data_IF_903191299673
#
_entry.id   IF_903191299673
#
_cell.length_a   1.000
_cell.length_b   1.000
_cell.length_c   1.000
_cell.angle_alpha   90.00
_cell.angle_beta   90.00
_cell.angle_gamma   90.00
#
_symmetry.space_group_name_H-M   'P 1'
#
loop_
_entity.id
_entity.type
_entity.pdbx_description
1 polymer ?
#
# COMPACT_ATOMS: atom_id res chain seq x y z
N UNK A 1 -5.65 -51.45 15.63
CA UNK A 1 -4.18 -52.84 14.77
C UNK A 1 -3.45 -51.77 14.25
N UNK A 2 -2.28 -51.32 15.05
CA UNK A 2 -1.23 -50.86 14.52
C UNK A 2 -1.12 -51.08 13.13
N UNK A 3 -0.56 -50.94 12.15
CA UNK A 3 -0.27 -51.62 10.72
C UNK A 3 0.87 -50.04 10.62
N UNK A 4 1.87 -51.38 9.51
CA UNK A 4 3.30 -50.55 8.88
C UNK A 4 2.94 -49.91 7.81
N UNK A 5 3.04 -48.75 7.59
CA UNK A 5 3.40 -47.47 6.49
C UNK A 5 4.27 -47.44 6.01
N UNK A 6 5.02 -47.28 4.23
CA UNK A 6 5.80 -46.29 4.16
C UNK A 6 5.29 -45.04 4.62
N UNK A 7 6.43 -44.38 4.88
CA UNK A 7 5.96 -42.61 5.05
C UNK A 7 6.98 -41.80 4.13
N UNK A 8 5.84 -41.20 3.48
CA UNK A 8 6.67 -39.78 2.29
C UNK A 8 6.26 -38.44 3.08
N UNK A 9 7.55 -37.95 3.74
CA UNK A 9 7.62 -36.87 3.51
C UNK A 9 7.69 -35.80 2.50
N UNK A 10 6.86 -34.84 2.85
CA UNK A 10 6.05 -33.66 2.41
C UNK A 10 6.75 -32.88 2.52
N UNK A 11 6.80 -31.69 1.37
CA UNK A 11 7.31 -30.50 1.87
C UNK A 11 6.36 -29.62 0.90
N UNK A 12 6.32 -28.45 1.66
CA UNK A 12 5.33 -27.61 1.59
C UNK A 12 3.74 -27.54 1.26
N UNK A 13 3.19 -28.72 1.67
CA UNK A 13 2.05 -29.08 1.36
C UNK A 13 1.60 -30.31 2.68
N UNK A 14 0.27 -29.94 3.22
CA UNK A 14 -0.34 -30.96 3.89
C UNK A 14 -1.72 -31.49 2.83
N UNK A 15 -1.61 -32.84 2.85
CA UNK A 15 -2.41 -33.77 2.32
C UNK A 15 -3.83 -34.05 3.10
N UNK A 16 -5.07 -33.38 2.59
CA UNK A 16 -5.86 -33.87 3.71
C UNK A 16 -6.98 -34.74 2.78
N UNK A 17 -7.79 -35.66 3.61
CA UNK A 17 -8.67 -36.37 3.53
C UNK A 17 -9.73 -36.50 2.21
N UNK A 18 -9.51 -37.56 1.41
CA UNK A 18 -10.33 -37.05 0.00
C UNK A 18 -9.52 -36.47 -1.20
N UNK A 19 -8.35 -35.43 -0.33
CA UNK A 19 -8.33 -34.33 -1.74
C UNK A 19 -7.14 -35.58 -2.69
N UNK A 20 -7.06 -35.04 -3.91
CA UNK A 20 -6.49 -35.86 -4.98
C UNK A 20 -5.45 -34.57 -5.05
N UNK A 21 -4.00 -35.21 -5.23
CA UNK A 21 -3.44 -34.53 -5.74
C UNK A 21 -1.76 -35.10 -6.44
N UNK A 22 -1.40 -34.57 -7.29
CA UNK A 22 -0.07 -34.27 -7.85
C UNK A 22 0.95 -34.42 -7.35
N UNK A 23 2.12 -35.41 -6.73
CA UNK A 23 3.25 -35.59 -6.15
C UNK A 23 4.45 -35.55 -7.02
N UNK A 24 5.33 -34.46 -7.23
CA UNK A 24 6.80 -34.92 -7.36
C UNK A 24 7.70 -35.37 -6.78
N UNK A 25 8.41 -36.52 -6.63
CA UNK A 25 9.29 -37.12 -6.03
C UNK A 25 10.48 -37.70 -6.69
N UNK A 26 11.69 -36.77 -6.31
CA UNK A 26 12.76 -36.94 -6.68
C UNK A 26 14.17 -37.61 -5.67
N UNK A 27 13.74 -37.55 -4.10
CA UNK A 27 14.56 -38.53 -3.56
C UNK A 27 14.59 -39.60 -3.67
N UNK A 28 15.80 -40.17 -3.29
CA UNK A 28 16.43 -41.69 -3.60
C UNK A 28 15.44 -42.28 -2.47
N UNK A 29 15.29 -42.27 -1.52
CA UNK A 29 14.32 -42.81 -0.16
C UNK A 29 13.30 -42.56 -0.62
N UNK A 30 12.54 -41.52 -0.72
CA UNK A 30 10.97 -41.50 -1.40
C UNK A 30 10.46 -41.93 -2.80
N UNK A 31 11.30 -42.39 -3.63
CA UNK A 31 11.25 -43.17 -4.72
C UNK A 31 10.99 -44.68 -4.27
N UNK A 32 12.09 -44.95 -3.24
CA UNK A 32 12.00 -46.52 -3.03
C UNK A 32 11.00 -46.73 -2.20
N UNK A 33 10.42 -45.75 -1.24
CA UNK A 33 9.29 -45.84 -0.61
C UNK A 33 7.61 -46.10 -1.42
N UNK A 34 7.95 -45.42 -2.75
CA UNK A 34 6.80 -45.50 -3.48
C UNK A 34 7.12 -46.81 -3.94
N UNK A 35 7.97 -47.28 -4.45
CA UNK A 35 8.34 -48.21 -5.70
C UNK A 35 7.93 -49.40 -4.12
N UNK A 36 7.89 -49.67 -3.50
CA UNK A 36 7.59 -50.66 -2.16
C UNK A 36 6.22 -51.15 -1.89
N UNK A 37 5.48 -49.33 -2.12
CA UNK A 37 3.84 -49.82 -1.61
C UNK A 37 3.12 -49.58 -2.74
N UNK A 38 3.93 -49.88 -4.32
CA UNK A 38 3.34 -50.60 -5.57
C UNK A 38 3.29 -52.49 -5.44
N UNK A 39 4.02 -52.94 -4.56
CA UNK A 39 3.99 -54.24 -4.18
C UNK A 39 3.16 -54.80 -3.27
N UNK A 40 2.98 -53.84 -2.45
CA UNK A 40 2.13 -53.88 -0.94
C UNK A 40 0.91 -53.16 -0.42
N UNK A 41 -0.31 -53.08 -0.85
CA UNK A 41 -1.91 -52.40 -0.74
C UNK A 41 -1.76 -51.57 -1.15
N UNK A 42 -0.98 -50.65 -1.82
CA UNK A 42 -0.76 -49.45 -2.55
C UNK A 42 -1.12 -48.16 -1.43
N UNK A 43 -0.89 -48.39 -0.17
CA UNK A 43 -1.10 -47.04 0.62
C UNK A 43 0.16 -46.58 1.39
N UNK A 44 0.17 -45.56 1.62
CA UNK A 44 1.47 -44.49 1.93
C UNK A 44 1.31 -43.59 2.95
N UNK A 45 1.53 -43.31 3.95
CA UNK A 45 1.36 -42.68 5.15
C UNK A 45 2.06 -41.28 4.24
N UNK A 46 1.51 -40.04 4.14
CA UNK A 46 1.98 -38.76 3.89
C UNK A 46 1.77 -37.60 5.25
N UNK A 47 3.07 -37.12 5.26
CA UNK A 47 2.96 -36.28 6.39
C UNK A 47 4.15 -35.32 6.20
N UNK A 48 3.98 -33.96 6.57
CA UNK A 48 4.09 -32.50 6.04
C UNK A 48 5.21 -32.90 6.74
N UNK A 49 6.38 -31.96 6.63
CA UNK A 49 7.74 -31.46 7.19
C UNK A 49 7.26 -30.26 7.94
N UNK A 50 8.02 -30.21 8.91
CA UNK A 50 7.93 -29.10 9.79
C UNK A 50 9.19 -27.88 9.23
N UNK A 51 10.04 -28.03 8.54
CA UNK A 51 10.64 -27.15 7.51
C UNK A 51 10.42 -27.75 6.33
N UNK A 52 10.54 -26.61 5.16
CA UNK A 52 10.33 -27.18 4.24
C UNK A 52 11.71 -27.15 3.16
N UNK A 53 12.72 -26.48 4.20
CA UNK A 53 13.64 -26.30 3.23
C UNK A 53 15.01 -26.88 4.01
N UNK A 54 14.73 -28.36 4.24
CA UNK A 54 15.27 -29.51 4.71
C UNK A 54 15.46 -30.55 3.79
N UNK A 55 16.49 -30.53 2.84
CA UNK A 55 16.77 -32.04 1.89
C UNK A 55 16.24 -33.34 2.57
N UNK A 56 17.11 -33.76 3.93
CA UNK A 56 17.20 -34.58 4.30
C UNK A 56 16.32 -34.76 5.72
N UNK A 57 15.20 -34.62 6.16
CA UNK A 57 14.40 -34.70 7.28
C UNK A 57 14.30 -35.47 7.98
N UNK A 58 14.71 -35.24 9.35
CA UNK A 58 15.20 -36.78 10.60
C UNK A 58 13.36 -36.55 11.00
N UNK A 59 13.19 -38.09 11.24
CA UNK A 59 12.18 -38.16 12.23
C UNK A 59 11.28 -37.29 13.25
N UNK A 60 12.23 -36.58 13.56
CA UNK A 60 12.10 -34.98 14.41
C UNK A 60 11.31 -34.00 14.14
N UNK A 61 11.71 -34.09 12.66
CA UNK A 61 11.64 -32.96 11.59
C UNK A 61 10.58 -32.91 10.78
N UNK A 62 9.77 -34.03 10.93
CA UNK A 62 8.43 -34.54 10.43
C UNK A 62 7.20 -34.05 11.65
N UNK A 63 6.05 -34.05 11.08
CA UNK A 63 4.76 -33.90 11.97
C UNK A 63 4.92 -35.16 12.17
N UNK A 64 3.64 -35.60 13.47
CA UNK A 64 3.31 -37.04 13.98
C UNK A 64 1.88 -38.01 13.37
N UNK A 65 0.86 -36.35 12.85
CA UNK A 65 -0.46 -36.84 12.11
C UNK A 65 0.07 -36.54 11.09
N UNK A 66 -0.41 -37.20 9.57
CA UNK A 66 -0.86 -37.28 8.76
C UNK A 66 -1.89 -37.93 7.97
N UNK A 67 -1.71 -38.35 6.82
CA UNK A 67 -3.21 -39.15 5.78
C UNK A 67 -2.90 -39.97 5.32
N UNK A 68 -3.08 -41.22 5.42
CA UNK A 68 -2.81 -42.63 4.85
C UNK A 68 -3.53 -42.28 3.43
N UNK A 69 -2.85 -42.72 2.75
CA UNK A 69 -3.65 -42.53 1.23
C UNK A 69 -2.70 -43.43 0.36
N UNK A 70 -3.92 -43.32 -0.82
CA UNK A 70 -3.85 -44.47 -1.59
C UNK A 70 -3.64 -44.35 -2.74
N UNK A 71 -2.59 -44.63 -3.60
CA UNK A 71 -1.53 -44.15 -4.78
C UNK A 71 -2.31 -44.87 -5.79
N UNK A 72 -2.98 -43.90 -6.52
CA UNK A 72 -3.90 -44.07 -8.04
C UNK A 72 -3.32 -44.19 -8.68
N UNK A 73 -2.18 -43.51 -9.29
CA UNK A 73 -1.38 -43.48 -10.51
C UNK A 73 0.23 -43.38 -10.47
N UNK A 74 1.46 -44.35 -10.98
CA UNK A 74 2.69 -43.98 -10.73
C UNK A 74 2.80 -43.46 -12.10
N UNK A 75 3.91 -42.70 -12.26
CA UNK A 75 4.37 -42.37 -13.46
C UNK A 75 6.18 -41.84 -13.39
N UNK A 76 7.05 -42.77 -14.06
CA UNK A 76 8.41 -42.68 -13.70
C UNK A 76 8.72 -41.30 -15.50
N UNK A 77 9.36 -40.47 -14.79
CA UNK A 77 9.92 -39.21 -15.65
C UNK A 77 11.54 -39.53 -16.50
N UNK A 78 11.50 -39.14 -17.23
CA UNK A 78 12.73 -39.59 -17.94
C UNK A 78 13.72 -38.91 -16.97
N UNK A 79 14.05 -37.94 -16.13
CA UNK A 79 14.85 -37.31 -15.25
C UNK A 79 14.86 -37.79 -14.40
N UNK A 80 14.08 -38.87 -14.44
CA UNK A 80 14.85 -40.29 -13.21
C UNK A 80 13.52 -39.66 -11.79
N UNK A 81 12.73 -38.68 -12.32
CA UNK A 81 11.73 -38.09 -10.59
C UNK A 81 10.68 -39.44 -10.94
N UNK A 82 10.01 -39.30 -10.48
CA UNK A 82 8.40 -40.00 -10.16
C UNK A 82 7.46 -39.22 -9.90
N UNK A 83 6.49 -38.96 -10.75
CA UNK A 83 5.24 -38.70 -10.42
C UNK A 83 3.79 -39.38 -10.27
N UNK A 84 3.49 -38.94 -9.33
CA UNK A 84 2.78 -39.89 -8.18
C UNK A 84 1.01 -38.98 -8.42
N UNK A 85 0.06 -39.70 -8.20
CA UNK A 85 -1.39 -39.10 -8.02
C UNK A 85 -1.48 -40.02 -6.76
N UNK A 86 -2.10 -39.47 -5.68
CA UNK A 86 -2.38 -39.79 -4.69
C UNK A 86 -3.93 -39.25 -4.37
N UNK A 87 -4.66 -40.44 -3.38
CA UNK A 87 -5.83 -39.50 -2.60
C UNK A 87 -5.69 -40.03 -1.38
N UNK A 88 -5.56 -39.14 -0.48
CA UNK A 88 -5.83 -38.85 0.64
C UNK A 88 -7.11 -39.39 1.33
N UNK A 89 -6.89 -40.84 2.15
CA UNK A 89 -8.13 -41.12 2.94
C UNK A 89 -8.29 -40.92 3.98
N UNK A 90 -7.31 -41.65 5.28
CA UNK A 90 -7.73 -41.37 6.61
C UNK A 90 -6.73 -40.54 7.90
N UNK A 91 -7.01 -39.98 8.56
CA UNK A 91 -6.00 -39.32 9.19
C UNK A 91 -5.48 -40.74 10.00
N UNK A 92 -4.03 -40.33 10.73
CA UNK A 92 -3.09 -41.75 11.41
C UNK A 92 -2.22 -40.70 11.73
N UNK A 93 -1.96 -41.46 12.78
CA UNK A 93 -0.71 -40.69 14.28
C UNK A 93 0.62 -41.82 13.91
N UNK A 94 1.88 -41.24 13.94
CA UNK A 94 2.76 -42.08 13.96
C UNK A 94 2.50 -42.53 15.66
N UNK A 95 3.26 -43.37 15.65
CA UNK A 95 3.47 -44.45 16.72
C UNK A 95 4.65 -44.59 17.27
N UNK A 96 5.32 -44.73 16.18
CA UNK A 96 7.13 -45.32 16.34
C UNK A 96 7.00 -45.33 14.73
N UNK A 97 8.89 -44.51 14.25
CA UNK A 97 9.54 -45.19 13.02
C UNK A 97 10.16 -46.42 13.31
N UNK A 98 10.49 -47.18 11.88
CA UNK A 98 11.25 -48.71 12.21
C UNK A 98 12.47 -48.87 12.00
N UNK A 99 13.01 -49.77 12.15
CA UNK A 99 14.80 -49.63 11.83
C UNK A 99 15.04 -49.64 10.54
N UNK A 100 14.31 -49.54 9.71
CA UNK A 100 14.13 -49.56 8.17
C UNK A 100 15.26 -48.28 7.62
N UNK A 101 16.22 -48.75 6.91
CA UNK A 101 16.96 -47.62 6.20
C UNK A 101 17.12 -47.23 5.76
N UNK A 102 16.26 -48.15 4.16
CA UNK A 102 15.97 -47.83 2.83
C UNK A 102 15.04 -46.89 2.61
N UNK A 103 14.29 -46.41 3.48
CA UNK A 103 13.41 -45.26 3.82
C UNK A 103 12.64 -45.87 4.37
N UNK A 104 11.88 -44.47 5.03
CA UNK A 104 11.17 -44.02 6.71
C UNK A 104 9.74 -44.93 6.18
N UNK A 105 9.37 -45.88 7.74
CA UNK A 105 8.53 -46.35 7.97
C UNK A 105 8.09 -46.50 8.70
N UNK A 106 6.36 -46.17 9.52
CA UNK A 106 6.58 -46.33 10.43
C UNK A 106 5.02 -46.84 10.91
N UNK A 107 5.09 -47.25 12.27
CA UNK A 107 3.84 -48.10 12.64
C UNK A 107 2.69 -46.55 13.24
N UNK A 108 2.16 -46.90 12.53
CA UNK A 108 0.33 -45.43 12.47
C UNK A 108 -0.64 -46.14 12.75
N UNK A 109 -1.09 -45.14 14.31
CA UNK A 109 -2.66 -45.74 14.35
C UNK A 109 -3.88 -44.95 13.72
N UNK A 110 -4.89 -45.55 12.98
CA UNK A 110 -6.15 -44.12 12.18
C UNK A 110 -6.75 -44.12 13.44
N UNK A 111 -6.26 -42.49 12.96
CA UNK A 111 -7.45 -41.62 13.92
C UNK A 111 -8.67 -41.45 13.54
N UNK A 112 -9.87 -42.01 14.73
CA UNK A 112 -11.22 -42.16 14.04
C UNK A 112 -11.82 -40.99 14.37
N UNK A 113 -12.58 -40.76 13.36
CA UNK A 113 -13.37 -39.18 13.63
C UNK A 113 -14.58 -39.10 15.07
N UNK A 114 -13.97 -37.91 15.78
CA UNK A 114 -15.30 -38.00 16.34
C UNK A 114 -16.43 -37.13 16.10
N UNK A 115 -17.52 -37.24 16.36
CA UNK A 115 -18.75 -36.25 15.69
C UNK A 115 -19.79 -35.85 16.43
N UNK A 116 -20.04 -34.87 16.39
CA UNK A 116 -21.29 -34.09 17.49
C UNK A 116 -22.78 -34.52 16.89
N UNK A 117 -23.49 -33.76 16.87
CA UNK A 117 -25.40 -34.13 17.16
C UNK A 117 -25.30 -33.79 15.45
N UNK A 118 -26.08 -34.73 14.72
CA UNK A 118 -26.20 -34.58 13.18
C UNK A 118 -26.89 -33.28 13.15
N UNK A 119 -27.84 -32.64 13.81
CA UNK A 119 -28.56 -30.78 13.36
C UNK A 119 -27.04 -29.93 13.57
N UNK A 120 -25.95 -30.18 14.53
CA UNK A 120 -25.56 -29.25 15.07
C UNK A 120 -24.35 -29.73 13.51
N UNK A 121 -24.04 -30.43 13.51
CA UNK A 121 -22.85 -30.38 12.24
C UNK A 121 -23.86 -29.64 10.81
N UNK A 122 -24.84 -29.91 10.75
CA UNK A 122 -25.81 -29.40 9.49
C UNK A 122 -25.65 -28.00 9.35
N UNK A 123 -25.86 -27.53 10.67
CA UNK A 123 -26.03 -25.75 11.39
C UNK A 123 -24.82 -25.65 10.78
N UNK A 124 -23.67 -25.37 11.33
CA UNK A 124 -22.10 -25.69 11.48
C UNK A 124 -22.30 -25.76 9.48
N UNK A 125 -22.09 -26.85 9.05
CA UNK A 125 -22.23 -26.97 7.36
C UNK A 125 -22.98 -25.75 6.30
N UNK A 126 -23.56 -25.78 6.73
CA UNK A 126 -24.65 -24.30 6.19
C UNK A 126 -23.46 -23.16 6.32
N UNK A 127 -23.22 -22.25 7.51
CA UNK A 127 -22.44 -21.47 7.90
C UNK A 127 -21.04 -21.37 7.10
N UNK A 128 -20.46 -22.34 7.24
CA UNK A 128 -18.81 -23.14 6.33
C UNK A 128 -19.34 -22.73 5.18
N UNK A 129 -20.13 -23.40 4.06
CA UNK A 129 -20.55 -22.97 2.99
C UNK A 129 -20.99 -21.75 2.57
N UNK A 130 -21.95 -20.75 3.50
CA UNK A 130 -22.17 -19.86 3.16
C UNK A 130 -20.76 -18.92 3.00
N UNK A 131 -19.76 -19.26 4.15
CA UNK A 131 -18.98 -18.52 4.21
C UNK A 131 -17.82 -18.62 3.05
N UNK A 132 -17.71 -19.87 2.68
CA UNK A 132 -16.59 -20.18 1.69
C UNK A 132 -17.46 -19.42 0.46
N UNK A 133 -18.44 -19.16 0.04
CA UNK A 133 -19.07 -18.93 -1.26
C UNK A 133 -18.61 -17.48 -1.07
N UNK A 134 -18.62 -16.58 -0.05
CA UNK A 134 -18.19 -14.79 -0.20
C UNK A 134 -16.42 -15.07 -0.10
N UNK A 135 -16.02 -16.55 0.14
CA UNK A 135 -14.58 -16.36 0.13
C UNK A 135 -13.96 -16.31 -1.07
N UNK A 136 -14.52 -17.50 -2.10
CA UNK A 136 -14.34 -17.86 -3.64
C UNK A 136 -14.82 -16.14 -4.21
N UNK A 137 -15.64 -15.66 -3.65
CA UNK A 137 -15.99 -14.18 -4.58
C UNK A 137 -15.49 -13.18 -4.44
N UNK A 138 -14.32 -13.13 -3.34
CA UNK A 138 -13.24 -12.29 -3.16
C UNK A 138 -12.13 -12.62 -3.52
N UNK A 139 -11.48 -14.00 -3.66
CA UNK A 139 -10.69 -14.71 -3.93
C UNK A 139 -10.74 -15.24 -5.20
N UNK A 140 -10.59 -14.41 -6.52
CA UNK A 140 -10.56 -15.15 -7.93
C UNK A 140 -9.30 -16.26 -8.19
N UNK A 141 -8.62 -16.34 -7.44
CA UNK A 141 -7.59 -17.29 -7.99
C UNK A 141 -8.55 -18.68 -7.75
N UNK A 142 -9.69 -18.73 -7.24
CA UNK A 142 -10.44 -20.18 -7.06
C UNK A 142 -11.19 -20.58 -8.32
N UNK A 143 -11.16 -21.54 -8.83
CA UNK A 143 -12.16 -21.21 -10.38
C UNK A 143 -13.94 -21.27 -9.50
N UNK A 144 -14.73 -21.15 -9.77
CA UNK A 144 -16.12 -20.82 -9.65
C UNK A 144 -16.96 -22.42 -9.37
N UNK A 145 -16.17 -23.58 -10.33
CA UNK A 145 -16.85 -24.90 -10.49
C UNK A 145 -16.26 -25.39 -9.36
N UNK A 146 -15.25 -24.77 -8.28
CA UNK A 146 -14.87 -25.64 -7.11
C UNK A 146 -16.20 -25.62 -6.14
N UNK A 147 -16.74 -24.48 -6.11
CA UNK A 147 -17.94 -23.83 -5.12
C UNK A 147 -19.46 -24.97 -5.80
N UNK A 148 -19.30 -25.33 -7.05
CA UNK A 148 -20.17 -26.39 -7.06
C UNK A 148 -20.04 -27.82 -6.61
N UNK A 149 -18.62 -28.06 -6.72
CA UNK A 149 -18.12 -29.29 -6.27
C UNK A 149 -18.37 -29.28 -4.66
N UNK A 150 -18.34 -28.14 -3.90
CA UNK A 150 -18.52 -28.27 -2.42
C UNK A 150 -19.60 -28.04 -1.99
N UNK A 151 -20.86 -27.71 -3.03
CA UNK A 151 -21.97 -27.81 -2.39
C UNK A 151 -22.71 -28.72 -2.69
N UNK A 152 -21.74 -30.16 -3.10
CA UNK A 152 -22.31 -31.48 -3.56
C UNK A 152 -21.77 -31.94 -2.23
N UNK A 153 -21.22 -31.78 -1.37
CA UNK A 153 -20.65 -32.50 -0.26
C UNK A 153 -21.81 -32.91 0.83
N UNK A 154 -22.32 -33.73 0.75
CA UNK A 154 -23.45 -33.96 2.03
C UNK A 154 -22.46 -34.11 3.38
N UNK A 155 -20.93 -34.67 3.22
CA UNK A 155 -20.89 -35.01 4.72
C UNK A 155 -19.90 -34.37 4.91
N UNK A 156 -20.03 -33.49 6.52
CA UNK A 156 -19.58 -32.35 7.23
C UNK A 156 -18.20 -33.21 7.12
N UNK A 157 -17.79 -33.47 7.40
CA UNK A 157 -16.37 -33.98 7.60
C UNK A 157 -15.26 -34.24 6.27
N UNK A 158 -16.05 -34.42 5.15
CA UNK A 158 -15.84 -34.13 4.04
C UNK A 158 -15.46 -32.76 3.45
N UNK A 159 -16.56 -32.03 3.82
CA UNK A 159 -16.53 -30.43 3.37
C UNK A 159 -15.77 -29.89 4.38
N UNK A 160 -15.54 -29.24 5.69
CA UNK A 160 -14.29 -29.08 6.22
C UNK A 160 -12.74 -29.40 5.52
N UNK A 161 -12.83 -30.49 5.29
CA UNK A 161 -10.87 -30.93 4.64
C UNK A 161 -11.07 -30.87 3.09
N UNK A 162 -12.41 -30.52 2.35
CA UNK A 162 -12.34 -29.74 1.19
C UNK A 162 -12.21 -28.62 1.43
N UNK A 163 -12.75 -27.60 1.77
CA UNK A 163 -12.39 -26.65 2.13
C UNK A 163 -11.47 -25.99 2.35
N UNK A 164 -10.10 -26.72 3.64
CA UNK A 164 -9.22 -26.63 3.82
C UNK A 164 -8.36 -26.81 3.08
N UNK A 165 -8.41 -27.70 2.04
CA UNK A 165 -7.24 -27.80 0.65
C UNK A 165 -7.43 -26.70 0.10
N UNK A 166 -8.63 -25.91 -0.15
CA UNK A 166 -8.63 -24.97 -0.99
C UNK A 166 -8.15 -23.54 -0.41
N UNK A 167 -8.39 -23.16 0.81
CA UNK A 167 -7.73 -22.09 1.56
C UNK A 167 -6.54 -21.58 1.65
N UNK A 168 -5.81 -20.88 1.20
CA UNK A 168 -4.31 -20.50 1.36
C UNK A 168 -3.85 -20.41 2.66
N UNK A 169 -3.43 -21.12 3.17
CA UNK A 169 -3.02 -21.18 5.03
C UNK A 169 -1.44 -21.54 4.36
N UNK A 170 -0.85 -20.86 5.39
CA UNK A 170 0.09 -21.69 6.55
C UNK A 170 0.46 -22.80 6.78
N UNK A 171 1.11 -23.85 6.37
CA UNK A 171 1.74 -25.02 6.62
C UNK A 171 1.13 -25.38 8.12
N UNK A 172 1.84 -24.50 9.31
CA UNK A 172 1.50 -25.01 10.29
C UNK A 172 -0.31 -25.02 10.78
N UNK A 173 -0.90 -24.23 10.42
CA UNK A 173 -1.88 -23.44 10.80
C UNK A 173 -3.06 -24.97 9.71
N UNK A 174 -2.89 -25.50 8.58
CA UNK A 174 -2.84 -26.56 7.72
C UNK A 174 -3.05 -28.21 8.29
N UNK A 175 -1.81 -27.81 9.32
CA UNK A 175 -1.39 -29.20 10.19
C UNK A 175 -2.76 -29.27 11.53
N UNK A 176 -2.85 -27.77 12.00
CA UNK A 176 -3.59 -27.79 13.14
C UNK A 176 -5.09 -28.28 12.64
N UNK A 177 -5.48 -28.20 11.19
CA UNK A 177 -6.71 -28.59 10.97
C UNK A 177 -6.94 -30.21 10.92
N UNK A 178 -5.91 -30.67 10.27
CA UNK A 178 -5.51 -32.20 9.88
C UNK A 178 -5.33 -32.88 11.68
N UNK A 179 -5.36 -32.34 12.34
CA UNK A 179 -5.12 -32.46 13.67
C UNK A 179 -6.30 -32.55 14.53
N UNK A 180 -6.79 -31.84 14.37
CA UNK A 180 -8.14 -32.19 14.64
C UNK A 180 -9.45 -32.70 14.16
N UNK A 181 -9.84 -33.78 14.91
CA UNK A 181 -10.33 -35.58 14.91
C UNK A 181 -11.67 -35.33 15.14
N UNK A 182 -12.43 -33.84 15.89
CA UNK A 182 -13.72 -33.42 15.91
C UNK A 182 -13.97 -32.39 14.80
N UNK A 183 -14.96 -33.18 14.24
CA UNK A 183 -15.66 -32.92 13.09
C UNK A 183 -16.56 -31.10 13.65
N UNK A 184 -17.20 -31.10 14.97
CA UNK A 184 -17.55 -29.79 14.67
C UNK A 184 -16.71 -28.61 14.86
N UNK A 185 -15.65 -29.11 16.27
CA UNK A 185 -14.12 -28.01 16.08
C UNK A 185 -13.97 -27.88 15.23
N UNK A 186 -13.29 -28.76 14.00
CA UNK A 186 -12.69 -28.30 12.50
C UNK A 186 -13.60 -27.49 11.71
N UNK A 187 -15.10 -27.60 11.31
CA UNK A 187 -15.85 -27.04 10.99
C UNK A 187 -15.75 -25.11 11.50
N UNK A 188 -16.32 -25.15 12.70
CA UNK A 188 -15.63 -23.90 12.96
C UNK A 188 -14.16 -23.17 13.08
N UNK A 189 -13.32 -23.82 12.92
CA UNK A 189 -12.01 -23.23 12.99
C UNK A 189 -11.76 -23.35 11.40
N UNK A 190 -12.26 -23.87 10.62
CA UNK A 190 -12.53 -23.43 8.95
C UNK A 190 -13.09 -22.27 8.87
N UNK A 191 -14.35 -22.17 9.41
CA UNK A 191 -14.96 -21.03 9.82
C UNK A 191 -14.50 -19.78 9.99
N UNK A 192 -13.62 -19.92 11.05
CA UNK A 192 -13.25 -18.42 11.69
C UNK A 192 -11.79 -18.38 10.87
N UNK A 193 -10.81 -19.39 10.47
CA UNK A 193 -9.86 -18.81 9.20
C UNK A 193 -10.35 -18.26 8.29
N UNK A 194 -11.82 -18.82 7.38
CA UNK A 194 -12.19 -18.14 6.52
C UNK A 194 -12.29 -16.43 6.84
N UNK A 195 -13.31 -16.41 7.67
CA UNK A 195 -13.64 -14.79 8.33
C UNK A 195 -12.45 -14.50 8.53
N UNK A 196 -11.47 -14.42 8.90
CA UNK A 196 -10.11 -13.86 9.14
C UNK A 196 -9.43 -13.34 7.71
N UNK A 197 -9.67 -14.60 6.30
CA UNK A 197 -8.98 -14.27 5.02
C UNK A 197 -9.73 -13.47 4.22
N UNK A 198 -11.11 -13.66 4.31
CA UNK A 198 -12.08 -12.56 3.83
C UNK A 198 -11.96 -11.21 4.32
N UNK A 199 -11.36 -11.02 5.34
CA UNK A 199 -11.51 -9.73 6.17
C UNK A 199 -9.85 -8.93 6.34
N UNK A 200 -9.25 -9.37 5.83
CA UNK A 200 -7.96 -9.29 4.64
C UNK A 200 -7.86 -8.88 3.57
N UNK A 201 -8.93 -9.77 2.60
CA UNK A 201 -9.07 -9.83 1.09
C UNK A 201 -10.20 -8.27 1.27
N UNK A 202 -10.91 -7.88 2.13
CA UNK A 202 -11.77 -6.74 1.99
C UNK A 202 -10.75 -5.80 2.32
N UNK A 203 -10.13 -5.40 3.43
CA UNK A 203 -9.35 -4.30 3.22
C UNK A 203 -8.10 -4.14 2.08
N UNK A 204 -7.64 -5.16 1.36
CA UNK A 204 -7.32 -5.59 0.30
C UNK A 204 -7.63 -4.33 -1.21
N UNK A 205 -8.82 -5.41 -1.34
CA UNK A 205 -9.72 -5.04 -2.21
C UNK A 205 -10.21 -3.20 -1.79
N UNK A 206 -10.14 -2.84 -0.88
CA UNK A 206 -10.81 -1.14 -0.05
C UNK A 206 -9.37 -0.50 -0.57
N UNK A 207 -8.28 -0.69 -0.41
CA UNK A 207 -6.95 -0.08 -0.38
C UNK A 207 -6.81 -0.12 -2.35
N UNK A 208 -7.08 -0.96 -2.87
CA UNK A 208 -6.62 -1.36 -4.17
C UNK A 208 -7.43 -0.69 -5.09
N UNK A 209 -8.97 -0.21 -4.60
CA UNK A 209 -10.06 0.97 -5.42
C UNK A 209 -9.74 2.56 -5.16
N UNK A 210 -9.05 2.43 -3.92
CA UNK A 210 -8.59 3.99 -3.64
C UNK A 210 -7.07 4.17 -4.78
N UNK A 211 -6.16 3.18 -4.48
CA UNK A 211 -4.88 3.51 -5.54
C UNK A 211 -5.70 3.73 -6.88
N UNK A 212 -6.29 2.49 -7.27
CA UNK A 212 -7.34 2.72 -8.84
C UNK A 212 -7.62 4.19 -8.73
N UNK A 213 -8.21 4.94 -7.96
CA UNK A 213 -9.17 6.16 -8.00
C UNK A 213 -8.42 7.09 -8.25
N UNK A 214 -7.17 7.33 -7.76
CA UNK A 214 -5.84 8.23 -7.16
C UNK A 214 -5.46 8.59 -8.99
N UNK A 215 -5.22 6.87 -9.04
CA UNK A 215 -4.27 7.20 -10.46
C UNK A 215 -5.48 7.14 -11.61
N UNK A 216 -6.45 7.07 -11.46
CA UNK A 216 -7.33 7.50 -12.87
C UNK A 216 -7.46 9.02 -12.40
N UNK A 217 -7.50 9.79 -11.62
CA UNK A 217 -7.53 11.21 -11.43
C UNK A 217 -6.27 11.96 -11.91
N UNK A 218 -5.03 11.60 -11.28
CA UNK A 218 -3.74 12.11 -12.01
C UNK A 218 -3.77 11.49 -13.13
N UNK A 219 -4.04 10.81 -13.53
CA UNK A 219 -3.78 10.28 -15.29
C UNK A 219 -5.17 11.33 -16.42
N UNK A 220 -5.95 11.74 -15.46
CA UNK A 220 -7.06 12.67 -15.88
C UNK A 220 -6.38 14.27 -16.01
N UNK A 221 -5.79 14.40 -14.67
CA UNK A 221 -5.49 16.01 -14.52
C UNK A 221 -3.83 15.87 -15.72
N UNK A 222 -3.47 15.47 -15.72
CA UNK A 222 -2.02 15.45 -16.19
C UNK A 222 -2.64 15.37 -17.88
N UNK A 223 -3.51 14.48 -18.69
CA UNK A 223 -3.83 14.64 -19.66
C UNK A 223 -4.71 16.02 -20.26
N UNK A 224 -5.30 16.20 -19.34
CA UNK A 224 -6.65 17.85 -19.35
C UNK A 224 -5.13 19.06 -19.52
N UNK A 225 -4.12 19.02 -18.41
CA UNK A 225 -2.81 19.68 -18.55
C UNK A 225 -2.03 19.85 -19.74
N UNK A 226 -2.18 18.70 -20.71
CA UNK A 226 -1.52 18.68 -21.94
C UNK A 226 -1.95 19.16 -23.08
N UNK A 227 -3.87 18.72 -22.49
CA UNK A 227 -4.52 19.39 -23.81
C UNK A 227 -4.56 20.80 -23.44
N UNK A 228 -4.78 21.19 -22.27
CA UNK A 228 -4.39 23.00 -22.42
C UNK A 228 -3.58 23.71 -22.65
N UNK A 229 -2.26 22.77 -22.42
CA UNK A 229 -1.06 23.67 -23.02
C UNK A 229 -0.84 23.68 -24.65
N UNK A 230 -1.46 22.37 -24.89
CA UNK A 230 -1.73 21.90 -26.71
C UNK A 230 -2.62 23.14 -27.47
N UNK A 231 -3.99 23.50 -26.71
CA UNK A 231 -4.61 24.57 -26.90
C UNK A 231 -4.28 25.78 -26.78
N UNK A 232 -3.29 25.83 -25.88
CA UNK A 232 -2.56 27.85 -25.85
C UNK A 232 -1.76 27.82 -26.85
N UNK A 233 -1.40 26.50 -27.21
CA UNK A 233 -0.10 26.85 -28.51
C UNK A 233 -1.23 27.13 -29.64
N UNK A 234 -2.01 26.58 -29.69
CA UNK A 234 -2.77 26.32 -31.16
C UNK A 234 -3.25 27.93 -30.77
N UNK A 235 -4.00 28.72 -29.98
CA UNK A 235 -4.25 29.88 -29.61
C UNK A 235 -3.77 30.69 -29.99
N UNK A 236 -2.42 30.95 -30.25
CA UNK A 236 -1.63 31.45 -30.46
C UNK A 236 -0.74 32.74 -29.17
N UNK A 237 -1.79 32.15 -28.21
CA UNK A 237 -1.24 32.86 -26.57
C UNK A 237 0.57 32.63 -26.14
N UNK A 238 1.21 32.67 -27.12
CA UNK A 238 2.94 32.76 -26.93
C UNK A 238 3.45 33.83 -27.00
N UNK A 239 3.04 35.38 -26.71
CA UNK A 239 4.05 35.83 -26.68
C UNK A 239 3.86 36.98 -24.92
N UNK A 240 2.72 37.79 -24.82
CA UNK A 240 2.80 38.21 -23.13
C UNK A 240 3.25 38.40 -22.19
N UNK A 241 3.09 37.07 -21.92
CA UNK A 241 3.56 36.59 -20.12
C UNK A 241 5.35 36.46 -20.22
N UNK A 242 6.03 36.56 -21.35
CA UNK A 242 7.57 36.44 -21.93
C UNK A 242 7.92 37.79 -21.79
N UNK A 243 7.28 38.59 -22.80
CA UNK A 243 7.45 39.62 -22.82
C UNK A 243 7.66 40.93 -21.05
N UNK A 244 6.19 40.81 -20.53
CA UNK A 244 5.93 40.93 -19.03
C UNK A 244 7.00 40.92 -18.01
N UNK A 245 7.56 39.69 -17.95
CA UNK A 245 8.76 39.41 -17.07
C UNK A 245 10.37 40.32 -17.53
N UNK A 246 10.91 40.21 -18.58
CA UNK A 246 11.24 41.27 -19.68
C UNK A 246 11.61 42.51 -19.45
N UNK A 247 10.21 43.21 -19.41
CA UNK A 247 9.65 44.27 -19.12
C UNK A 247 10.26 45.27 -17.93
N UNK A 248 10.18 44.35 -16.47
CA UNK A 248 10.29 44.29 -15.53
C UNK A 248 11.54 44.13 -14.77
N UNK A 249 12.29 43.45 -15.51
CA UNK A 249 14.01 43.45 -15.72
C UNK A 249 14.39 44.50 -16.10
N UNK A 250 14.30 44.93 -17.36
CA UNK A 250 14.29 46.23 -17.62
C UNK A 250 13.98 47.59 -17.03
N UNK A 251 12.95 47.40 -16.58
CA UNK A 251 12.64 48.73 -15.25
C UNK A 251 13.10 48.78 -13.68
N UNK A 252 13.54 47.15 -13.28
CA UNK A 252 14.39 47.15 -12.33
C UNK A 252 15.80 47.62 -12.53
N UNK A 253 16.05 47.67 -13.89
CA UNK A 253 17.81 47.85 -14.18
C UNK A 253 18.14 49.55 -14.17
N UNK A 254 17.00 49.72 -14.91
CA UNK A 254 16.96 51.44 -15.16
C UNK A 254 16.63 52.20 -13.86
N UNK A 255 15.74 51.73 -12.80
CA UNK A 255 15.68 52.90 -11.75
C UNK A 255 16.67 52.78 -10.65
N UNK A 256 17.15 53.58 -10.27
CA UNK A 256 18.21 54.11 -9.51
C UNK A 256 18.11 53.18 -7.74
N UNK A 257 17.69 52.53 -7.71
CA UNK A 257 17.37 51.28 -6.29
C UNK A 257 18.68 51.49 -5.66
N UNK A 258 18.52 51.22 -4.25
CA UNK A 258 19.64 51.13 -3.47
C UNK A 258 19.83 49.75 -3.71
N UNK A 259 21.25 49.46 -2.91
CA UNK A 259 22.04 48.26 -3.16
C UNK A 259 20.81 46.82 -2.83
N UNK A 260 20.17 47.35 -1.61
CA UNK A 260 19.56 46.22 -0.63
C UNK A 260 18.13 46.03 -1.30
N UNK A 261 17.80 46.85 -1.80
CA UNK A 261 16.33 47.05 -2.61
C UNK A 261 16.39 46.20 -3.90
N UNK A 262 17.65 46.73 -5.05
CA UNK A 262 17.95 45.78 -5.93
C UNK A 262 17.99 44.50 -5.73
N UNK A 263 18.51 43.83 -4.54
CA UNK A 263 19.13 42.22 -4.44
C UNK A 263 16.98 41.65 -3.99
N UNK A 264 16.74 42.58 -3.49
CA UNK A 264 15.40 41.93 -3.16
C UNK A 264 14.39 42.18 -4.38
N UNK A 265 14.67 43.19 -4.81
CA UNK A 265 13.59 43.19 -6.26
C UNK A 265 14.19 41.92 -7.44
N UNK A 266 15.94 41.65 -7.35
CA UNK A 266 16.32 40.86 -8.22
C UNK A 266 15.30 39.53 -7.40
N UNK A 267 15.79 39.40 -6.77
CA UNK A 267 15.40 37.91 -5.84
C UNK A 267 13.53 37.35 -6.13
N UNK A 268 13.16 38.42 -5.88
CA UNK A 268 11.71 38.65 -6.07
C UNK A 268 10.58 37.96 -7.54
N UNK A 269 11.88 38.86 -8.49
CA UNK A 269 11.71 38.52 -9.97
C UNK A 269 11.70 37.13 -10.49
N UNK A 270 12.83 36.44 -9.46
CA UNK A 270 13.82 35.04 -9.58
C UNK A 270 12.62 34.63 -9.44
N UNK A 271 12.15 34.59 -8.67
CA UNK A 271 11.02 33.64 -7.95
C UNK A 271 10.04 34.00 -8.86
N UNK A 272 9.16 34.86 -9.19
CA UNK A 272 8.29 35.11 -10.23
C UNK A 272 8.19 33.92 -11.36
N UNK A 273 9.62 34.11 -11.64
CA UNK A 273 10.12 33.57 -12.86
C UNK A 273 9.57 32.02 -12.66
N UNK A 274 9.80 31.34 -12.01
CA UNK A 274 9.83 29.95 -11.75
C UNK A 274 8.23 29.38 -11.74
N UNK A 275 7.23 30.19 -11.32
CA UNK A 275 5.83 30.24 -10.17
C UNK A 275 4.78 30.42 -11.61
N UNK A 276 4.19 29.35 -11.37
CA UNK A 276 3.19 29.84 -12.48
C UNK A 276 2.03 31.07 -12.63
N UNK A 277 2.03 31.94 -13.80
CA UNK A 277 1.55 33.43 -13.52
C UNK A 277 0.12 33.67 -12.92
N UNK A 278 -0.78 32.35 -13.00
CA UNK A 278 -2.15 32.06 -12.47
C UNK A 278 -1.98 31.53 -10.59
N UNK A 279 -0.75 31.44 -10.37
CA UNK A 279 -0.82 31.71 -8.85
C UNK A 279 -1.43 32.76 -7.84
N UNK A 280 -1.95 32.95 -6.97
CA UNK A 280 -2.18 34.08 -6.14
C UNK A 280 -1.32 34.70 -5.32
N UNK A 281 0.46 33.55 -5.34
CA UNK A 281 0.98 34.23 -4.65
C UNK A 281 1.81 35.07 -5.99
N UNK A 282 1.84 34.50 -7.40
CA UNK A 282 2.12 35.97 -8.25
C UNK A 282 1.86 37.23 -8.44
N UNK A 283 0.53 37.44 -8.37
CA UNK A 283 -0.12 38.54 -8.26
C UNK A 283 0.01 39.43 -6.96
N UNK A 284 0.76 38.82 -5.53
CA UNK A 284 0.90 39.52 -4.56
C UNK A 284 2.62 40.03 -4.84
N UNK A 285 3.75 39.03 -5.66
CA UNK A 285 4.89 39.62 -5.85
C UNK A 285 4.87 40.55 -6.71
N UNK A 286 4.04 40.59 -8.04
CA UNK A 286 4.13 41.76 -8.95
C UNK A 286 3.63 43.31 -8.73
N UNK A 287 2.49 42.69 -7.53
CA UNK A 287 2.37 44.40 -6.91
C UNK A 287 3.33 44.65 -5.93
N UNK A 288 3.95 43.78 -5.33
CA UNK A 288 5.33 44.12 -4.85
C UNK A 288 6.31 44.99 -5.36
N UNK A 289 6.48 44.24 -6.77
CA UNK A 289 7.24 44.80 -7.53
C UNK A 289 7.02 46.05 -8.32
N UNK A 290 5.85 46.03 -8.74
CA UNK A 290 5.11 47.57 -9.49
C UNK A 290 5.72 48.53 -8.14
N UNK A 291 4.70 48.38 -6.70
CA UNK A 291 5.08 49.21 -6.11
C UNK A 291 6.51 49.65 -5.76
N UNK A 292 7.89 49.12 -5.94
CA UNK A 292 9.09 49.14 -5.38
C UNK A 292 9.13 50.16 -6.50
N UNK A 293 9.19 49.73 -7.90
CA UNK A 293 9.20 50.19 -8.77
C UNK A 293 8.65 52.13 -8.96
N UNK A 294 7.25 51.91 -8.75
CA UNK A 294 6.47 53.28 -8.88
C UNK A 294 7.55 54.47 -7.34
N UNK A 295 8.25 54.08 -6.40
CA UNK A 295 8.48 55.13 -5.89
C UNK A 295 9.42 56.18 -6.37
N UNK A 296 9.92 57.21 -6.11
CA UNK A 296 10.73 58.51 -7.07
C UNK A 296 12.44 57.89 -6.31
N UNK A 297 12.97 56.99 -6.35
CA UNK A 297 14.18 56.85 -5.90
C UNK A 297 14.62 57.62 -6.67
N UNK A 298 15.80 58.61 -5.17
CA UNK A 298 16.90 59.44 -5.63
C UNK A 298 15.97 60.81 -6.46
N UNK A 299 15.01 60.74 -6.17
CA UNK A 299 14.12 61.98 -6.33
C UNK A 299 13.78 62.76 -5.60
N UNK A 300 14.74 63.73 -5.01
CA UNK A 300 14.27 64.74 -3.47
C UNK A 300 13.48 65.81 -4.50
N UNK A 301 12.71 66.22 -3.67
CA UNK A 301 12.25 67.87 -4.22
C UNK A 301 13.16 68.56 -3.70
N UNK A 302 13.25 69.94 -4.40
CA UNK A 302 14.21 71.23 -3.70
C UNK A 302 13.17 71.75 -2.61
N UNK A 303 13.64 71.45 -1.62
CA UNK A 303 13.27 72.52 -0.59
C UNK A 303 13.23 73.83 -0.46
N UNK A 304 12.14 74.59 -0.72
CA UNK A 304 12.63 75.91 -1.13
C UNK A 304 12.57 76.40 1.01
N UNK A 305 13.32 77.11 1.35
CA UNK A 305 13.31 77.58 2.74
C UNK A 305 13.48 79.05 2.56
N UNK A 306 12.21 79.38 1.99
CA UNK A 306 11.67 80.86 2.41
C UNK A 306 10.19 81.06 3.42
N UNK A 307 10.88 81.97 4.61
CA UNK A 307 9.87 81.79 5.54
C UNK A 307 8.70 82.65 5.40
N UNK A 308 8.87 84.35 4.44
CA UNK A 308 7.75 84.59 4.02
C UNK A 308 6.52 83.96 3.18
N UNK A 309 7.55 83.15 2.38
CA UNK A 309 6.42 82.53 1.50
C UNK A 309 5.53 81.61 2.18
N UNK A 310 6.44 81.01 3.09
CA UNK A 310 5.82 79.74 4.32
C UNK A 310 4.51 80.74 4.82
N UNK A 311 4.59 81.37 5.60
CA UNK A 311 3.76 82.81 6.16
C UNK A 311 2.69 82.82 5.05
N UNK A 312 2.96 83.51 4.06
CA UNK A 312 2.16 83.76 2.92
C UNK A 312 0.63 82.33 2.55
N UNK A 313 1.18 81.37 2.42
CA UNK A 313 0.84 79.86 2.11
C UNK A 313 0.00 79.63 3.46
N UNK A 314 0.80 79.92 4.55
CA UNK A 314 -0.05 78.85 5.94
C UNK A 314 -1.34 79.94 6.00
N UNK A 315 -1.01 81.19 5.52
CA UNK A 315 -2.42 82.41 5.96
C UNK A 315 -3.44 82.34 5.11
N UNK A 316 -2.80 81.80 3.74
CA UNK A 316 -4.09 81.72 2.63
C UNK A 316 -4.43 80.40 2.88
N UNK A 317 -4.10 79.44 3.08
CA UNK A 317 -4.51 77.82 2.93
C UNK A 317 -4.94 77.59 4.23
N UNK A 318 -5.05 78.20 6.05
CA UNK A 318 -5.40 77.63 6.83
C UNK A 318 -6.00 79.41 7.19
N UNK A 319 -7.07 79.11 7.88
CA UNK A 319 -8.23 80.19 8.35
C UNK A 319 -7.78 80.12 9.84
N UNK A 320 -7.37 81.44 10.27
CA UNK A 320 -6.95 81.33 12.35
C UNK A 320 -5.34 80.45 12.31
N UNK A 321 -5.68 80.01 13.50
CA UNK A 321 -4.66 79.61 14.30
C UNK A 321 -3.19 80.07 14.33
N UNK A 322 -3.42 81.59 14.90
CA UNK A 322 -2.40 82.13 15.00
C UNK A 322 -0.67 81.47 15.40
N UNK A 323 -1.11 81.27 17.09
CA UNK A 323 -0.83 80.60 17.84
C UNK A 323 0.07 79.41 16.66
N UNK A 324 -0.31 78.07 16.36
CA UNK A 324 -0.17 77.16 15.37
C UNK A 324 0.75 77.76 13.96
N UNK A 325 0.67 78.69 13.54
CA UNK A 325 1.56 79.34 12.78
C UNK A 325 2.55 79.63 13.07
N UNK A 326 2.46 80.96 13.66
CA UNK A 326 3.97 81.30 14.44
C UNK A 326 5.13 80.19 14.64
N UNK A 327 4.60 78.76 15.64
CA UNK A 327 5.17 77.82 16.15
C UNK A 327 5.79 77.33 14.76
N UNK A 328 5.32 77.18 13.29
CA UNK A 328 5.42 76.63 12.57
C UNK A 328 6.90 77.23 11.78
N UNK A 329 6.51 78.66 11.76
CA UNK A 329 7.33 79.49 11.23
C UNK A 329 8.74 79.76 12.10
N UNK A 330 8.75 79.68 13.48
CA UNK A 330 9.82 79.40 14.62
C UNK A 330 10.59 78.30 14.06
N UNK A 331 9.53 77.23 13.77
CA UNK A 331 10.23 75.62 13.34
C UNK A 331 11.38 76.18 12.45
N UNK A 332 10.43 76.08 11.16
CA UNK A 332 11.31 77.01 9.74
C UNK A 332 12.45 77.70 9.93
N UNK A 333 12.23 79.17 10.29
CA UNK A 333 12.95 80.11 11.18
C UNK A 333 14.43 79.17 11.57
N UNK A 334 14.20 78.03 12.91
CA UNK A 334 15.35 77.23 13.13
C UNK A 334 15.92 76.64 12.37
N UNK A 335 15.45 75.58 11.33
CA UNK A 335 16.12 75.45 10.24
C UNK A 335 16.30 76.07 9.20
N UNK A 336 16.20 77.03 9.02
CA UNK A 336 17.07 77.73 8.28
C UNK A 336 18.73 78.45 9.01
N UNK A 337 18.34 78.51 10.09
CA UNK A 337 19.87 78.43 10.78
C UNK A 337 20.47 77.78 11.09
N UNK A 338 20.05 76.73 11.05
CA UNK A 338 21.01 75.00 11.54
C UNK A 338 21.08 74.19 10.46
N UNK A 339 21.94 73.75 10.38
CA UNK A 339 22.18 72.94 8.79
C UNK A 339 21.92 71.81 9.10
N UNK A 340 21.76 71.06 10.37
CA UNK A 340 21.07 69.59 10.89
C UNK A 340 20.68 69.77 11.86
N UNK A 341 19.09 69.55 11.84
CA UNK A 341 18.36 69.40 13.23
C UNK A 341 18.49 67.97 13.39
N UNK A 342 18.60 68.41 14.84
CA UNK A 342 18.69 66.99 15.62
C UNK A 342 17.70 67.41 16.29
N UNK A 343 16.60 66.23 16.24
CA UNK A 343 14.94 66.34 16.09
C UNK A 343 14.35 67.32 17.51
N UNK A 344 13.75 68.23 16.81
CA UNK A 344 12.52 68.54 17.65
C UNK A 344 11.21 68.07 16.86
N UNK A 345 9.69 67.57 17.66
CA UNK A 345 8.68 67.02 17.39
C UNK A 345 7.82 68.11 17.16
N UNK A 346 7.64 68.19 15.89
CA UNK A 346 6.43 69.82 15.94
C UNK A 346 5.52 69.02 16.58
N UNK A 347 5.08 69.71 17.73
CA UNK A 347 3.88 69.25 18.70
C UNK A 347 2.76 70.51 18.75
#
# INVERSE_FOLDING_TARGET
MDTIFPVLPLRDIVVFPHMIVPLFVGREKSVKALEDVMNDDKRILLVSQKNANQDNPQPSDIYEVGTVASVLQLLKLPDGTVKVLVEGGERARIIRFTDRQDFFEAEAEILPEIRADEKELEGLSRSVLSEFEQYVKLNKKIPPEVLVSVNQVDDPSKLADTVASHLALKIAVKQELLEIVDVAKRLERVYALMDEEISVLQVEKKIRGRVKRQMEKTQREYYLNEQLKAIQKELGETEDGRDELAELEERIKKTKLTKEAREKAMGELKKLRNMSPMSAEATVIRNYLDWMLSIPWKKNTKVKKDIKLAQEILDKDHYGLTKVKERILEYLAVQQRTAKIKGPILC
#
